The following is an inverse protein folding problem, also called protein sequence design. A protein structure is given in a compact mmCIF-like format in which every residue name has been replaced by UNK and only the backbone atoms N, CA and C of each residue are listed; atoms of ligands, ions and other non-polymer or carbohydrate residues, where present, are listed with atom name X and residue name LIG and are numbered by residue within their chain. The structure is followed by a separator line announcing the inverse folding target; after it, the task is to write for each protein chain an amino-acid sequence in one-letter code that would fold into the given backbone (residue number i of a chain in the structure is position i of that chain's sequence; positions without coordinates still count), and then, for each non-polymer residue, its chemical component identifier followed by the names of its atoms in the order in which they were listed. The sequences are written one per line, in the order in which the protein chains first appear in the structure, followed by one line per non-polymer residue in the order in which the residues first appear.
data_IF_524152105563
#
_entry.id   IF_524152105563
#
_cell.length_a   1.000
_cell.length_b   1.000
_cell.length_c   1.000
_cell.angle_alpha   90.00
_cell.angle_beta   90.00
_cell.angle_gamma   90.00
#
_symmetry.space_group_name_H-M   'P 1'
#
loop_
_entity.id
_entity.type
_entity.pdbx_description
1 polymer ?
#
# COMPACT_ATOMS: atom_id res chain seq x y z
N UNK A 1 10.67 -1.39 7.47
CA UNK A 1 9.70 0.18 7.24
C UNK A 1 8.55 -0.56 6.83
N UNK A 2 7.82 -0.12 6.75
CA UNK A 2 6.16 -0.51 6.92
C UNK A 2 5.44 0.11 5.67
N UNK A 3 5.03 -1.05 4.73
CA UNK A 3 4.14 -0.73 3.96
C UNK A 3 2.87 -1.00 4.04
N UNK A 4 2.25 0.16 4.02
CA UNK A 4 1.07 0.38 4.50
C UNK A 4 0.15 0.30 3.29
N UNK A 5 -1.27 -0.88 2.92
CA UNK A 5 -2.01 -0.22 1.77
C UNK A 5 -3.39 -0.19 2.38
N UNK A 6 -4.09 0.51 1.49
CA UNK A 6 -5.42 0.89 1.85
C UNK A 6 -6.15 0.74 0.05
N UNK A 7 -7.77 -0.42 0.25
CA UNK A 7 -7.86 -0.67 -0.70
C UNK A 7 -9.15 -0.13 -0.23
N UNK A 8 -9.98 0.39 -1.06
CA UNK A 8 -12.03 0.70 -1.32
C UNK A 8 -12.27 -0.64 -2.14
N UNK A 9 -12.76 -1.77 -1.34
CA UNK A 9 -13.42 -3.37 -2.24
C UNK A 9 -14.52 -2.73 -2.84
N UNK A 10 -14.99 -1.98 -3.15
CA UNK A 10 -16.12 -1.28 -4.04
C UNK A 10 -15.96 -2.27 -5.38
N UNK A 11 -14.51 -2.74 -5.83
CA UNK A 11 -14.31 -3.43 -7.13
C UNK A 11 -13.72 -5.00 -7.08
N UNK A 12 -13.82 -6.10 -7.98
CA UNK A 12 -12.96 -7.24 -8.03
C UNK A 12 -11.84 -6.98 -8.01
N UNK A 13 -11.41 -5.98 -8.64
CA UNK A 13 -9.66 -5.83 -8.90
C UNK A 13 -9.12 -5.45 -7.82
N UNK A 14 -9.68 -4.59 -6.29
CA UNK A 14 -9.04 -4.51 -5.67
C UNK A 14 -8.07 -5.87 -5.08
N UNK A 15 -9.33 -7.24 -5.03
CA UNK A 15 -8.65 -8.50 -4.90
C UNK A 15 -7.59 -9.01 -5.85
N UNK A 16 -7.29 -8.52 -7.02
CA UNK A 16 -6.23 -8.34 -7.43
C UNK A 16 -4.84 -8.17 -7.36
N UNK A 17 -5.34 -6.86 -6.42
CA UNK A 17 -4.12 -6.25 -5.96
C UNK A 17 -3.07 -6.92 -4.58
N UNK A 18 -4.17 -7.50 -3.69
CA UNK A 18 -4.19 -8.15 -2.71
C UNK A 18 -2.96 -9.56 -3.11
N UNK A 19 -4.05 -9.98 -3.61
CA UNK A 19 -3.03 -11.17 -4.41
C UNK A 19 -1.60 -11.03 -5.37
N UNK A 20 -1.71 -9.92 -5.71
CA UNK A 20 -0.17 -9.95 -6.11
C UNK A 20 0.94 -8.75 -5.32
N UNK A 21 0.52 -8.24 -3.97
CA UNK A 21 1.41 -7.92 -2.67
C UNK A 21 1.83 -9.40 -2.20
N UNK A 22 0.56 -10.54 -1.66
CA UNK A 22 1.16 -11.48 -1.31
C UNK A 22 2.03 -12.52 -2.33
N UNK A 23 1.98 -12.35 -3.48
CA UNK A 23 3.19 -12.79 -4.42
C UNK A 23 4.51 -12.25 -4.15
N UNK A 24 4.60 -10.95 -3.75
CA UNK A 24 5.60 -10.05 -3.05
C UNK A 24 6.46 -10.24 -1.81
N UNK A 25 5.49 -11.04 -0.93
CA UNK A 25 6.03 -11.18 0.21
C UNK A 25 7.20 -11.36 0.70
N UNK A 26 7.76 -12.82 -0.35
CA UNK A 26 9.20 -12.91 0.20
C UNK A 26 10.58 -12.45 0.16
N UNK A 27 9.94 -11.12 -1.10
CA UNK A 27 10.56 -10.04 -1.37
C UNK A 27 10.73 -9.00 -0.09
N UNK A 28 9.94 -8.70 0.33
CA UNK A 28 9.44 -7.90 1.19
C UNK A 28 10.15 -8.21 1.77
N UNK A 29 9.82 -9.41 2.58
CA UNK A 29 10.07 -10.20 4.39
C UNK A 29 11.87 -9.92 3.67
N UNK A 30 11.86 -10.48 2.64
CA UNK A 30 13.96 -10.11 2.65
C UNK A 30 14.87 -8.63 2.90
N UNK A 31 13.86 -7.66 2.49
CA UNK A 31 14.21 -6.34 2.43
C UNK A 31 13.83 -6.12 3.96
N UNK A 32 13.20 -6.78 4.78
CA UNK A 32 12.74 -6.25 6.16
C UNK A 32 11.59 -5.36 6.37
N UNK A 33 10.70 -5.39 5.20
CA UNK A 33 9.39 -4.68 5.21
C UNK A 33 8.26 -5.15 5.72
N UNK A 34 7.31 -4.82 6.85
CA UNK A 34 6.35 -5.27 7.11
C UNK A 34 5.33 -4.94 6.20
N UNK A 35 4.70 -5.83 6.24
CA UNK A 35 3.13 -5.44 5.13
C UNK A 35 1.87 -4.93 6.07
N UNK A 36 1.15 -4.24 5.87
CA UNK A 36 -0.17 -3.94 6.55
C UNK A 36 -1.08 -3.48 5.31
N UNK A 37 -2.60 -4.30 5.16
CA UNK A 37 -3.37 -3.68 4.55
C UNK A 37 -5.26 -3.22 5.32
N UNK A 38 -5.40 -2.21 4.81
CA UNK A 38 -6.65 -2.30 5.54
C UNK A 38 -7.79 -2.18 4.44
N UNK A 39 -9.13 -2.58 4.50
CA UNK A 39 -10.28 -2.81 3.68
C UNK A 39 -11.38 -1.94 3.76
N UNK A 40 -12.04 -0.95 3.11
CA UNK A 40 -12.79 -0.31 3.27
C UNK A 40 -14.00 -1.73 2.13
N UNK A 41 -15.28 -1.28 3.32
CA UNK A 41 -16.58 -2.62 2.53
C UNK A 41 -16.34 -3.13 1.61
N UNK A 42 -16.36 -4.46 1.51
CA UNK A 42 -16.91 -5.09 0.31
C UNK A 42 -18.33 -4.61 0.07
N UNK A 43 -18.76 -4.10 -0.88
CA UNK A 43 -20.31 -4.14 -1.21
C UNK A 43 -20.62 -5.68 -2.44
N UNK A 44 -19.68 -6.81 -2.32
CA UNK A 44 -19.61 -7.81 -3.47
C UNK A 44 -19.75 -8.79 -3.25
N UNK A 45 -18.99 -9.16 -2.35
CA UNK A 45 -18.66 -10.52 -1.26
C UNK A 45 -19.67 -10.96 -0.53
N UNK A 46 -20.20 -12.37 -0.35
CA UNK A 46 -20.28 -12.91 0.40
C UNK A 46 -19.41 -13.25 1.79
N UNK A 47 -20.07 -13.22 2.89
CA UNK A 47 -18.70 -13.24 4.02
C UNK A 47 -17.76 -14.36 4.37
N UNK A 48 -18.79 -15.53 3.55
CA UNK A 48 -17.98 -16.66 3.63
C UNK A 48 -16.83 -16.38 2.46
N UNK A 49 -17.11 -15.71 1.67
CA UNK A 49 -15.70 -16.29 0.54
C UNK A 49 -15.02 -15.10 1.24
N UNK A 50 -15.57 -13.99 1.45
CA UNK A 50 -14.55 -13.04 2.10
C UNK A 50 -13.21 -13.35 2.85
N UNK A 51 -13.84 -14.43 4.30
CA UNK A 51 -13.11 -15.12 4.99
C UNK A 51 -11.80 -16.02 4.51
N UNK A 52 -12.32 -17.00 3.79
CA UNK A 52 -11.80 -17.84 3.21
C UNK A 52 -10.55 -17.48 2.35
N UNK A 53 -10.71 -16.03 1.67
CA UNK A 53 -9.83 -15.35 0.90
C UNK A 53 -8.68 -14.67 2.63
N UNK A 54 -9.35 -13.99 3.39
CA UNK A 54 -8.42 -13.11 4.17
C UNK A 54 -7.24 -14.27 4.60
N UNK A 55 -7.91 -15.48 5.30
CA UNK A 55 -7.37 -16.96 5.75
C UNK A 55 -6.10 -16.96 4.55
N UNK A 56 -6.37 -16.71 3.46
CA UNK A 56 -4.98 -17.03 2.42
C UNK A 56 -4.24 -16.00 2.28
N UNK A 57 -3.94 -14.57 3.29
CA UNK A 57 -3.24 -13.83 3.06
C UNK A 57 -1.85 -13.98 4.33
N UNK A 58 -1.14 -13.85 4.01
CA UNK A 58 0.36 -13.87 4.70
C UNK A 58 0.79 -12.28 5.51
N UNK A 59 -0.22 -11.73 5.44
CA UNK A 59 -0.05 -10.56 6.00
C UNK A 59 -1.41 -10.27 7.05
N UNK A 60 -1.55 -8.83 7.98
CA UNK A 60 -2.66 -8.48 8.80
C UNK A 60 -3.57 -7.93 7.47
N UNK A 61 -4.68 -8.20 7.56
CA UNK A 61 -6.04 -7.31 7.12
C UNK A 61 -6.63 -6.62 7.99
N UNK A 62 -6.60 -5.10 7.85
CA UNK A 62 -7.84 -4.55 8.58
C UNK A 62 -8.89 -4.21 7.92
N UNK A 63 -10.16 -4.12 8.53
CA UNK A 63 -11.75 -4.20 8.19
C UNK A 63 -11.92 -3.18 9.46
N UNK A 64 -11.98 -1.87 8.69
CA UNK A 64 -12.43 -0.75 9.80
C UNK A 64 -13.77 -0.69 9.10
N UNK A 65 -14.90 -0.89 10.21
CA UNK A 65 -16.37 -0.79 10.41
C UNK A 65 -16.56 0.75 10.22
N UNK A 66 -15.79 1.72 10.10
CA UNK A 66 -16.36 3.20 9.48
C UNK A 66 -14.74 3.46 9.28
N UNK A 67 -14.67 4.50 8.07
CA UNK A 67 -13.47 5.81 7.93
C UNK A 67 -13.06 6.51 9.26
N UNK A 68 -13.75 6.44 10.20
CA UNK A 68 -13.20 7.22 11.53
C UNK A 68 -12.18 6.24 11.95
N UNK A 69 -12.27 4.76 12.17
CA UNK A 69 -10.91 4.43 12.39
C UNK A 69 -9.83 4.06 11.33
N UNK A 70 -9.99 5.02 10.33
CA UNK A 70 -8.28 4.76 9.57
C UNK A 70 -7.79 6.33 10.41
N UNK A 71 -6.37 6.71 10.78
CA UNK A 71 -6.53 7.80 10.80
C UNK A 71 -6.61 9.24 9.87
N UNK A 72 -6.89 9.99 9.72
CA UNK A 72 -6.86 10.87 9.11
C UNK A 72 -6.26 10.99 7.64
N UNK A 73 -4.82 10.74 8.33
CA UNK A 73 -3.82 11.29 6.90
C UNK A 73 -3.59 10.31 6.45
N UNK A 74 -4.44 9.08 6.69
CA UNK A 74 -4.54 7.86 5.43
C UNK A 74 -6.36 7.33 5.14
N UNK A 75 -6.78 8.39 5.55
CA UNK A 75 -8.07 8.36 4.91
C UNK A 75 -8.53 8.79 3.15
N UNK A 76 -8.38 8.16 2.30
CA UNK A 76 -8.62 8.26 0.95
C UNK A 76 -10.37 7.81 0.52
N UNK A 77 -11.23 8.32 0.78
CA UNK A 77 -12.30 8.03 0.43
C UNK A 77 -12.48 7.78 -0.88
N UNK A 78 -12.86 6.19 -1.71
CA UNK A 78 -12.68 6.16 -3.16
C UNK A 78 -11.77 5.85 -3.56
N UNK A 79 -10.36 5.90 -3.11
CA UNK A 79 -9.08 5.51 -3.80
C UNK A 79 -8.37 4.76 -3.26
N UNK A 80 -7.86 3.96 -3.59
CA UNK A 80 -6.67 3.07 -3.48
C UNK A 80 -5.32 3.88 -3.12
N UNK A 81 -5.16 3.86 -1.79
CA UNK A 81 -3.43 4.32 -1.70
C UNK A 81 -2.56 3.40 -1.17
N UNK A 82 -1.23 3.93 -1.03
CA UNK A 82 0.03 3.18 -0.77
C UNK A 82 0.62 4.23 -0.09
N UNK A 83 0.95 3.81 1.13
CA UNK A 83 2.04 4.50 1.79
C UNK A 83 3.45 3.66 2.33
N UNK A 84 4.26 4.17 2.26
CA UNK A 84 5.92 3.65 2.75
C UNK A 84 6.35 4.44 3.74
N UNK A 85 6.37 3.60 5.04
CA UNK A 85 6.73 4.66 6.45
C UNK A 85 8.49 4.22 6.70
N UNK A 86 8.90 4.79 6.77
CA UNK A 86 10.29 4.54 7.77
C UNK A 86 10.41 4.17 8.87
N UNK A 87 11.36 3.50 9.17
CA UNK A 87 11.47 3.01 11.31
C UNK A 87 10.92 4.28 12.17
N UNK A 88 10.89 5.37 11.96
CA UNK A 88 10.14 6.32 12.27
C UNK A 88 9.12 6.42 12.69
N UNK A 89 8.27 5.89 11.77
CA UNK A 89 6.63 6.02 11.16
C UNK A 89 6.62 7.62 10.53
N UNK A 90 7.68 7.98 9.76
CA UNK A 90 7.23 9.29 8.98
C UNK A 90 6.90 7.97 7.30
N UNK A 91 5.79 8.83 7.11
CA UNK A 91 5.68 8.40 5.09
C UNK A 91 6.86 9.36 4.41
N UNK A 92 7.51 8.43 3.88
CA UNK A 92 8.52 8.41 3.03
C UNK A 92 8.07 8.61 1.60
N UNK A 93 6.77 8.03 1.32
CA UNK A 93 6.06 8.16 -0.04
C UNK A 93 4.70 7.73 -0.19
N UNK A 94 3.52 8.09 -1.04
CA UNK A 94 2.58 7.65 -1.15
C UNK A 94 2.05 7.83 -2.62
N UNK A 95 1.14 6.84 -2.54
CA UNK A 95 0.54 6.74 -3.76
C UNK A 95 -0.86 6.44 -3.76
N UNK A 96 -1.56 7.87 -4.25
CA UNK A 96 -2.81 7.61 -4.34
C UNK A 96 -3.51 7.29 -5.83
N UNK A 97 -4.34 6.98 -6.08
CA UNK A 97 -5.20 5.92 -7.27
C UNK A 97 -6.74 6.05 -6.93
N UNK A 98 -7.05 7.18 -7.63
CA UNK A 98 -8.64 7.58 -7.84
C UNK A 98 -9.18 6.15 -8.67
N UNK A 99 -10.34 5.89 -7.84
CA UNK A 99 -11.22 5.24 -9.16
C UNK A 99 -11.39 5.61 -10.44
N UNK A 100 -11.50 5.21 -11.44
CA UNK A 100 -11.97 3.52 -11.32
C UNK A 100 -10.37 3.17 -12.16
N UNK A 101 -9.67 3.78 -11.85
CA UNK A 101 -8.05 3.48 -12.11
C UNK A 101 -6.93 2.77 -11.08
N UNK A 102 -7.71 1.66 -10.61
CA UNK A 102 -7.73 1.26 -9.29
C UNK A 102 -6.19 0.09 -9.15
N UNK A 103 -5.45 -0.29 -10.48
CA UNK A 103 -4.60 -1.19 -10.35
C UNK A 103 -3.24 -0.17 -9.88
N UNK A 104 -2.98 -0.38 -8.37
CA UNK A 104 -1.82 -0.20 -7.80
C UNK A 104 -0.41 -0.84 -8.60
N UNK A 105 0.32 -0.53 -9.25
CA UNK A 105 2.02 -0.94 -9.71
C UNK A 105 2.60 -1.38 -8.71
N UNK A 106 2.98 -2.66 -8.60
CA UNK A 106 3.52 -2.92 -7.31
C UNK A 106 5.24 -3.27 -7.24
N UNK A 107 5.17 -3.34 -9.22
CA UNK A 107 6.51 -3.35 -9.09
C UNK A 107 7.51 -1.53 -9.15
N UNK A 108 6.34 -0.90 -9.06
CA UNK A 108 6.98 0.45 -8.93
C UNK A 108 7.12 0.59 -7.57
N UNK A 109 6.52 0.13 -6.73
CA UNK A 109 6.50 0.55 -5.57
C UNK A 109 8.00 -0.24 -4.41
N UNK A 110 7.95 -1.68 -5.12
CA UNK A 110 9.62 -2.54 -4.93
C UNK A 110 10.15 -1.36 -5.15
N UNK A 111 10.75 -0.99 -6.24
CA UNK A 111 11.86 0.02 -6.91
C UNK A 111 12.16 0.65 -6.20
N UNK A 112 10.89 1.65 -5.31
CA UNK A 112 11.17 2.87 -4.38
C UNK A 112 11.40 1.87 -3.11
N UNK A 113 10.93 0.99 -2.59
CA UNK A 113 11.50 0.39 -1.46
C UNK A 113 12.91 0.22 -1.41
N UNK A 114 13.51 -0.37 -2.57
CA UNK A 114 14.91 -0.96 -3.02
C UNK A 114 15.77 0.36 -2.68
N UNK A 115 15.26 1.57 -3.88
CA UNK A 115 16.07 2.38 -3.45
C UNK A 115 16.34 3.34 -2.07
N UNK A 116 15.33 3.24 -1.08
CA UNK A 116 15.58 3.66 0.39
C UNK A 116 15.71 2.37 0.95
N UNK A 117 16.06 1.93 0.48
CA UNK A 117 17.17 0.36 1.20
C UNK A 117 18.43 0.46 1.01
N UNK A 118 19.11 1.52 0.07
CA UNK A 118 20.41 1.23 -0.27
C UNK A 118 20.85 2.47 0.54
N UNK A 119 21.85 2.32 1.48
CA UNK A 119 22.92 3.16 1.98
C UNK A 119 23.16 4.32 1.01
N UNK A 120 22.77 5.68 1.60
CA UNK A 120 22.59 7.20 0.75
C UNK A 120 24.34 7.37 0.25
N UNK A 121 24.42 6.69 -0.77
CA UNK A 121 26.13 6.99 -1.62
C UNK A 121 25.50 7.86 -2.14
N UNK A 122 26.19 9.13 -1.77
CA UNK A 122 26.59 10.36 -2.69
C UNK A 122 25.92 10.79 -4.51
N UNK A 123 25.39 11.62 -4.24
CA UNK A 123 25.17 12.63 -5.11
C UNK A 123 25.36 12.78 -6.27
N UNK A 124 24.34 12.26 -7.33
CA UNK A 124 24.12 12.54 -8.60
C UNK A 124 22.60 13.66 -9.55
N UNK A 125 23.36 14.28 -10.12
CA UNK A 125 22.46 15.51 -10.30
C UNK A 125 22.00 15.11 -11.57
N UNK A 126 20.57 14.30 -11.27
CA UNK A 126 20.60 14.30 -12.91
C UNK A 126 18.41 14.08 -12.46
N UNK A 127 17.77 14.31 -13.50
CA UNK A 127 16.38 14.97 -12.39
C UNK A 127 15.39 13.71 -12.79
N UNK A 128 15.07 13.27 -11.64
CA UNK A 128 14.74 12.43 -10.80
C UNK A 128 12.92 12.92 -11.48
N UNK A 129 11.93 12.09 -11.98
CA UNK A 129 11.35 12.43 -12.65
C UNK A 129 10.11 13.30 -11.72
N UNK A 130 9.44 14.09 -12.76
CA UNK A 130 8.51 15.42 -12.01
C UNK A 130 7.34 13.93 -11.46
N UNK A 131 7.05 13.64 -9.80
CA UNK A 131 6.16 13.65 -9.44
C UNK A 131 6.61 14.31 -7.71
N UNK A 132 6.25 15.38 -7.78
CA UNK A 132 5.97 16.15 -6.39
C UNK A 132 6.06 15.26 -5.09
N UNK A 133 7.58 15.47 -4.76
CA UNK A 133 8.29 14.87 -3.38
C UNK A 133 7.65 16.43 -2.81
N UNK A 134 6.43 16.54 -2.54
CA UNK A 134 6.46 18.03 -1.42
C UNK A 134 6.77 17.57 -0.36
N UNK A 135 7.81 18.10 -0.12
CA UNK A 135 8.90 18.35 1.25
C UNK A 135 7.59 19.08 2.03
N UNK A 136 7.14 18.60 3.21
CA UNK A 136 6.22 18.83 4.57
C UNK A 136 7.58 19.92 5.33
N UNK A 137 7.52 21.12 4.94
CA UNK A 137 8.67 21.88 6.04
C UNK A 137 7.39 22.13 7.42
#
# INVERSE_FOLDING_TARGET
MLLYVVYDFTSSRCWKGALQLKEMMPRLSAMKTAVFMTVCQPHHYTQATWLAQELALPFPLFKPTSFTQIPFSLRHHGDNAVFIFDRAGRIRHQIIKQAPDCAVNYRQIFACLQQMHLPCAQTSTQPLFANRCLALT
#
